data_IF_413401235907
#
_entry.id   IF_413401235907
#
_cell.length_a   1.000
_cell.length_b   1.000
_cell.length_c   1.000
_cell.angle_alpha   90.00
_cell.angle_beta   90.00
_cell.angle_gamma   90.00
#
_symmetry.space_group_name_H-M   'P 1'
#
loop_
_entity.id
_entity.type
_entity.pdbx_description
1 polymer ?
#
# COMPACT_ATOMS: atom_id res chain seq x y z
N UNK A 1 22.61 5.07 -19.35
CA UNK A 1 21.24 4.45 -19.02
C UNK A 1 21.73 3.82 -17.65
N UNK A 2 21.14 4.26 -16.35
CA UNK A 2 21.18 4.60 -14.93
C UNK A 2 20.99 2.87 -15.47
N UNK A 3 21.77 1.94 -14.63
CA UNK A 3 20.47 0.44 -14.27
C UNK A 3 19.81 0.39 -13.14
N UNK A 4 18.49 0.82 -13.18
CA UNK A 4 18.06 1.04 -12.24
C UNK A 4 17.13 -0.68 -11.75
N UNK A 5 18.05 -1.04 -10.13
CA UNK A 5 17.88 -2.08 -9.16
C UNK A 5 16.50 -2.59 -9.11
N UNK A 6 16.24 -3.59 -10.03
CA UNK A 6 14.81 -4.57 -9.74
C UNK A 6 14.10 -5.21 -8.28
N UNK A 7 13.00 -5.08 -8.17
CA UNK A 7 12.01 -5.72 -7.38
C UNK A 7 11.11 -6.44 -7.98
N UNK A 8 10.61 -7.44 -7.44
CA UNK A 8 9.61 -8.05 -8.15
C UNK A 8 7.86 -8.13 -7.25
N UNK A 9 8.44 -7.44 -5.40
CA UNK A 9 7.37 -7.51 -4.91
C UNK A 9 7.84 -5.86 -4.44
N UNK A 10 6.73 -5.11 -3.94
CA UNK A 10 6.20 -4.14 -3.29
C UNK A 10 5.72 -3.91 -2.55
N UNK A 11 6.09 -3.24 -1.11
CA UNK A 11 5.55 -3.22 0.24
C UNK A 11 5.40 -2.00 0.51
N UNK A 12 4.02 -1.23 0.40
CA UNK A 12 4.26 0.02 1.67
C UNK A 12 4.17 -0.27 2.69
N UNK A 13 4.34 0.88 3.74
CA UNK A 13 4.53 0.32 5.28
C UNK A 13 3.28 1.99 5.18
N UNK A 14 2.71 1.37 6.39
CA UNK A 14 1.91 2.02 7.31
C UNK A 14 2.16 2.89 8.41
N UNK A 15 1.20 3.39 9.16
CA UNK A 15 1.86 3.81 10.38
C UNK A 15 2.47 2.24 11.32
N UNK A 16 3.17 2.52 11.91
CA UNK A 16 4.14 1.92 13.27
C UNK A 16 4.92 1.14 11.93
N UNK A 17 4.85 1.25 10.80
CA UNK A 17 5.54 -0.04 9.62
C UNK A 17 6.66 0.85 8.73
N UNK A 18 7.83 1.09 9.41
CA UNK A 18 8.89 2.52 8.64
C UNK A 18 10.07 1.80 8.26
N UNK A 19 10.24 0.65 8.87
CA UNK A 19 11.60 -0.41 8.35
C UNK A 19 11.09 -1.92 8.47
N UNK A 20 11.47 -2.42 7.63
CA UNK A 20 10.69 -3.85 7.54
C UNK A 20 12.23 -5.07 7.23
N UNK A 21 12.78 -4.56 6.16
CA UNK A 21 13.75 -5.24 6.03
C UNK A 21 15.23 -4.60 6.34
N UNK A 22 16.58 -5.71 6.10
CA UNK A 22 18.01 -5.27 5.85
C UNK A 22 18.21 -4.26 4.86
N UNK A 23 18.56 -3.20 5.07
CA UNK A 23 19.21 -2.10 3.95
C UNK A 23 19.64 -2.81 3.10
N UNK A 24 19.51 -3.37 1.53
CA UNK A 24 20.44 -3.87 0.70
C UNK A 24 21.00 -2.09 -0.28
N UNK A 25 19.86 -1.54 -0.41
CA UNK A 25 20.11 -0.21 -1.29
C UNK A 25 18.87 0.85 -1.05
N UNK A 26 19.22 1.93 -0.81
CA UNK A 26 18.30 2.92 -0.78
C UNK A 26 18.55 3.77 -2.42
N UNK A 27 17.24 4.13 -3.02
CA UNK A 27 16.77 4.69 -4.16
C UNK A 27 15.89 5.68 -4.48
N UNK A 28 16.45 6.92 -4.74
CA UNK A 28 15.84 8.03 -5.03
C UNK A 28 15.29 7.63 -6.08
N UNK A 29 14.21 7.78 -6.59
CA UNK A 29 13.40 8.26 -7.77
C UNK A 29 12.52 9.47 -8.14
N UNK A 30 13.05 10.06 -8.78
CA UNK A 30 12.12 11.02 -9.56
C UNK A 30 10.93 10.70 -10.65
N UNK A 31 9.90 10.81 -10.09
CA UNK A 31 8.32 10.50 -10.99
C UNK A 31 7.98 11.69 -11.93
N UNK A 32 7.24 11.48 -13.09
CA UNK A 32 6.23 12.71 -13.65
C UNK A 32 5.63 13.02 -12.77
N UNK A 33 4.77 12.87 -11.58
CA UNK A 33 4.09 12.98 -10.81
C UNK A 33 4.52 13.18 -9.62
N UNK A 34 6.12 13.83 -9.74
CA UNK A 34 7.08 14.64 -8.70
C UNK A 34 7.55 13.23 -7.48
N UNK A 35 7.87 13.74 -6.15
CA UNK A 35 8.83 12.73 -5.67
C UNK A 35 7.93 12.02 -4.95
N UNK A 36 7.92 10.30 -4.75
CA UNK A 36 7.50 9.46 -3.92
C UNK A 36 7.93 9.84 -1.99
N UNK A 37 7.06 9.45 -1.35
CA UNK A 37 7.05 9.57 0.22
C UNK A 37 8.38 9.48 0.55
N UNK A 38 9.15 8.94 0.55
CA UNK A 38 10.45 8.93 0.99
C UNK A 38 11.04 8.22 0.04
N UNK A 39 12.60 8.02 0.28
CA UNK A 39 13.48 6.60 -1.08
C UNK A 39 13.22 5.43 -0.70
N UNK A 40 12.94 4.21 -2.03
CA UNK A 40 12.63 2.96 -1.84
C UNK A 40 13.79 2.60 -1.61
N UNK A 41 13.82 1.63 -0.26
CA UNK A 41 14.43 0.55 0.18
C UNK A 41 14.53 -0.42 -0.57
N UNK A 42 15.28 -1.18 -1.00
CA UNK A 42 15.37 -2.47 -1.88
C UNK A 42 16.05 -3.52 -0.92
N UNK A 43 15.20 -4.50 -0.51
CA UNK A 43 15.94 -5.49 0.55
C UNK A 43 15.78 -6.93 -0.06
N UNK A 44 15.75 -7.97 0.75
CA UNK A 44 15.71 -9.08 0.05
C UNK A 44 15.14 -10.38 1.32
N UNK A 45 14.46 -11.34 1.07
CA UNK A 45 13.90 -12.01 1.86
C UNK A 45 13.77 -13.24 1.18
N UNK A 46 14.35 -14.52 1.09
CA UNK A 46 14.56 -15.94 0.49
C UNK A 46 15.05 -15.36 -0.81
N UNK A 47 15.83 -14.73 -1.38
CA UNK A 47 16.15 -14.55 -2.76
C UNK A 47 15.17 -13.49 -3.77
N UNK A 48 14.16 -13.58 -2.90
CA UNK A 48 12.98 -12.55 -3.32
C UNK A 48 13.59 -11.05 -3.37
N UNK A 49 13.90 -9.91 -4.17
CA UNK A 49 14.07 -8.82 -4.10
C UNK A 49 12.47 -7.78 -3.47
N UNK A 50 12.64 -7.04 -2.29
CA UNK A 50 11.81 -6.42 -2.14
C UNK A 50 11.48 -4.86 -2.19
N UNK A 51 10.86 -3.88 -2.65
CA UNK A 51 10.61 -2.35 -2.71
C UNK A 51 10.41 -2.20 -1.94
N UNK A 52 10.24 -1.36 -0.76
CA UNK A 52 9.45 -1.13 0.00
C UNK A 52 9.85 0.74 0.47
N UNK A 53 8.64 1.44 0.76
CA UNK A 53 8.38 2.95 0.79
C UNK A 53 7.24 2.59 2.12
N UNK A 54 8.17 3.92 3.08
CA UNK A 54 6.95 3.83 4.06
C UNK A 54 5.85 5.12 3.55
N UNK A 55 4.54 4.78 3.45
CA UNK A 55 3.73 5.88 3.20
C UNK A 55 3.25 7.03 3.84
N UNK A 56 3.97 7.41 4.80
CA UNK A 56 4.11 8.52 5.51
C UNK A 56 4.93 9.16 5.44
N UNK A 57 6.24 8.49 5.43
CA UNK A 57 8.03 8.95 5.01
C UNK A 57 7.99 8.46 6.36
N UNK A 58 9.62 8.29 6.01
CA UNK A 58 10.03 7.37 7.35
C UNK A 58 9.88 8.12 8.73
N UNK A 59 9.83 9.48 8.71
CA UNK A 59 9.33 10.18 10.47
C UNK A 59 8.27 10.30 10.18
N UNK A 60 6.90 9.30 9.69
CA UNK A 60 5.67 9.69 9.68
C UNK A 60 5.07 11.07 9.65
N UNK A 61 5.95 12.39 8.97
CA UNK A 61 5.72 13.47 8.44
C UNK A 61 4.36 13.77 7.55
N UNK A 62 4.21 13.05 6.72
CA UNK A 62 3.24 12.92 5.62
C UNK A 62 1.82 12.73 5.91
N UNK A 63 0.61 13.30 6.28
CA UNK A 63 -0.45 13.44 6.32
C UNK A 63 -1.09 12.50 5.23
N UNK A 64 -2.57 11.42 5.66
CA UNK A 64 -3.23 10.81 4.72
C UNK A 64 -3.56 11.53 3.09
N UNK A 65 -3.76 12.42 3.47
CA UNK A 65 -4.21 13.47 2.14
C UNK A 65 -2.88 14.53 1.51
N UNK A 66 -1.87 14.36 1.98
CA UNK A 66 -0.78 14.76 1.49
C UNK A 66 0.27 14.11 0.63
N UNK A 67 -0.03 12.65 1.00
CA UNK A 67 0.74 11.02 0.40
C UNK A 67 0.56 11.50 -1.34
N UNK A 68 1.91 11.56 -2.04
CA UNK A 68 1.54 11.42 -3.22
C UNK A 68 1.54 9.76 -4.11
N UNK A 69 -0.10 9.52 -3.70
CA UNK A 69 0.10 8.03 -4.17
C UNK A 69 0.38 7.33 -5.49
N UNK A 70 0.44 8.55 -6.53
CA UNK A 70 1.02 8.82 -8.01
C UNK A 70 2.31 8.19 -8.13
N UNK A 71 2.67 9.13 -7.94
CA UNK A 71 4.30 9.12 -7.17
C UNK A 71 4.99 7.86 -6.59
N UNK A 72 4.07 7.07 -5.73
CA UNK A 72 4.59 5.72 -4.96
C UNK A 72 4.30 4.45 -5.90
N UNK A 73 3.65 4.44 -6.37
CA UNK A 73 2.87 3.59 -7.68
C UNK A 73 3.59 3.48 -8.59
N UNK A 74 3.97 4.64 -8.97
CA UNK A 74 4.79 5.03 -10.83
C UNK A 74 6.05 4.33 -10.33
N UNK A 75 6.95 4.78 -9.29
CA UNK A 75 8.15 4.09 -8.96
C UNK A 75 8.14 2.71 -8.55
N UNK A 76 7.30 2.15 -7.87
CA UNK A 76 7.41 0.73 -8.13
C UNK A 76 7.15 -0.01 -8.92
N UNK A 77 6.36 0.70 -10.10
CA UNK A 77 6.85 0.15 -11.62
C UNK A 77 7.45 0.52 -12.23
N UNK A 78 8.67 1.79 -12.24
CA UNK A 78 9.84 1.89 -12.60
C UNK A 78 10.88 0.78 -11.67
N UNK A 79 10.71 0.34 -10.80
CA UNK A 79 11.45 -0.76 -10.50
C UNK A 79 11.34 -2.44 -10.70
N UNK A 80 10.26 -2.33 -11.36
CA UNK A 80 9.56 -3.87 -12.26
C UNK A 80 9.28 -4.43 -11.20
N UNK A 81 8.56 -4.09 -9.98
CA UNK A 81 7.15 -4.65 -9.25
C UNK A 81 6.22 -5.32 -10.05
N UNK A 82 5.64 -6.17 -9.65
CA UNK A 82 4.41 -7.12 -10.43
C UNK A 82 3.57 -7.23 -9.04
N UNK A 83 3.85 -7.42 -7.78
CA UNK A 83 2.78 -7.42 -6.57
C UNK A 83 3.08 -6.20 -5.54
N UNK A 84 2.43 -6.13 -4.69
CA UNK A 84 2.08 -5.05 -3.77
C UNK A 84 1.21 -5.20 -2.73
N UNK A 85 1.92 -5.08 -1.56
CA UNK A 85 1.09 -5.38 -0.53
C UNK A 85 1.05 -4.23 0.44
N UNK A 86 0.26 -3.29 0.71
CA UNK A 86 -0.55 -2.49 1.37
C UNK A 86 -1.65 -2.56 2.78
N UNK A 87 -0.49 -3.37 3.87
CA UNK A 87 -1.14 -3.18 4.99
C UNK A 87 -1.53 -1.64 5.76
N UNK A 88 -2.54 -1.37 6.50
CA UNK A 88 -2.98 -0.29 7.26
C UNK A 88 -3.53 -0.48 8.43
N UNK A 89 -3.23 0.22 9.22
CA UNK A 89 -4.03 0.46 10.61
C UNK A 89 -5.47 1.54 10.37
N UNK A 90 -6.35 0.24 10.62
CA UNK A 90 -7.74 1.08 10.81
C UNK A 90 -8.72 0.49 11.90
N UNK A 91 -9.66 1.56 12.47
CA UNK A 91 -10.44 1.02 13.44
C UNK A 91 -11.73 0.43 12.80
N UNK A 92 -12.43 -1.13 13.71
CA UNK A 92 -13.54 -1.61 12.92
C UNK A 92 -14.57 -0.96 13.14
N UNK A 93 -15.29 -1.15 12.40
CA UNK A 93 -17.45 -0.78 12.41
C UNK A 93 -17.87 -1.57 12.74
N UNK A 94 -17.07 -2.86 13.24
CA UNK A 94 -17.74 -4.28 13.31
C UNK A 94 -17.77 -4.87 14.69
N UNK A 95 -18.57 -5.19 15.79
CA UNK A 95 -18.26 -5.38 16.86
C UNK A 95 -17.73 -7.26 17.03
N UNK A 96 -17.52 -7.58 16.06
CA UNK A 96 -16.77 -9.01 15.76
C UNK A 96 -15.28 -8.86 15.47
N UNK A 97 -15.55 -7.69 15.24
CA UNK A 97 -13.70 -7.65 14.23
C UNK A 97 -13.04 -6.83 15.76
N UNK A 98 -11.96 -7.55 16.23
CA UNK A 98 -11.55 -6.62 17.75
C UNK A 98 -10.13 -6.16 17.48
N UNK A 99 -9.64 -5.64 18.15
CA UNK A 99 -8.24 -5.17 18.15
C UNK A 99 -7.08 -5.88 17.99
N UNK A 100 -6.27 -5.85 17.19
CA UNK A 100 -5.43 -6.99 16.80
C UNK A 100 -5.53 -7.73 16.00
N UNK A 101 -6.61 -8.24 15.38
CA UNK A 101 -7.37 -9.30 14.46
C UNK A 101 -6.85 -8.34 12.60
N UNK A 102 -6.50 -9.19 11.76
CA UNK A 102 -6.18 -8.63 10.33
C UNK A 102 -7.72 -9.26 9.43
N UNK A 103 -7.89 -7.88 8.76
CA UNK A 103 -8.87 -8.00 7.52
C UNK A 103 -8.54 -8.24 6.56
N UNK A 104 -9.01 -9.82 5.81
CA UNK A 104 -8.02 -9.44 4.07
C UNK A 104 -9.04 -8.94 2.98
N UNK A 105 -9.22 -7.65 2.95
CA UNK A 105 -10.25 -6.82 2.79
C UNK A 105 -10.10 -7.20 1.03
N UNK A 106 -11.99 -6.85 0.56
CA UNK A 106 -12.11 -7.22 -0.48
C UNK A 106 -12.66 -6.17 -1.53
N UNK A 107 -13.42 -5.29 -0.72
CA UNK A 107 -13.99 -4.41 -1.49
C UNK A 107 -13.56 -2.85 -0.78
N UNK A 108 -13.73 -1.97 -1.43
CA UNK A 108 -13.81 -0.37 -0.60
C UNK A 108 -14.70 0.45 -0.89
N UNK A 109 -15.17 1.35 0.03
CA UNK A 109 -15.87 2.58 -0.39
C UNK A 109 -14.93 4.31 -0.06
N UNK A 110 -14.77 4.74 -1.63
CA UNK A 110 -13.96 5.60 -1.13
C UNK A 110 -14.78 6.94 -0.68
N UNK A 111 -14.39 7.51 0.47
CA UNK A 111 -14.88 8.63 0.96
C UNK A 111 -13.97 9.39 0.59
N UNK A 112 -12.42 9.74 -0.17
CA UNK A 112 -11.94 11.00 0.24
C UNK A 112 -12.17 11.59 -0.94
N UNK A 113 -11.20 12.96 -0.63
CA UNK A 113 -11.80 14.09 -1.94
C UNK A 113 -10.45 15.18 -2.25
N UNK A 114 -10.64 15.89 -3.57
CA UNK A 114 -9.09 16.16 -3.98
C UNK A 114 -8.15 15.41 -3.83
N UNK A 115 -7.94 14.23 -3.71
CA UNK A 115 -6.47 13.66 -4.22
C UNK A 115 -7.13 13.34 -5.88
N UNK A 116 -5.38 13.15 -6.53
CA UNK A 116 -5.77 12.28 -7.45
C UNK A 116 -5.52 11.00 -7.48
N UNK A 117 -6.47 10.42 -8.21
CA UNK A 117 -6.37 9.10 -8.11
C UNK A 117 -5.91 8.23 -9.82
N UNK A 118 -6.20 8.84 -10.49
CA UNK A 118 -5.80 8.49 -11.97
C UNK A 118 -4.31 8.52 -12.20
N UNK A 119 -3.78 8.18 -13.31
CA UNK A 119 -3.00 8.10 -14.15
C UNK A 119 -3.21 8.82 -15.14
N UNK A 120 -4.23 8.83 -15.59
CA UNK A 120 -4.67 8.97 -17.20
C UNK A 120 -5.50 9.78 -17.35
N UNK A 121 -4.84 11.35 -17.58
CA UNK A 121 -5.05 12.49 -17.45
C UNK A 121 -5.60 12.98 -18.96
N UNK A 122 -5.52 12.53 -20.08
CA UNK A 122 -5.73 12.49 -21.12
C UNK A 122 -4.82 12.36 -22.60
N UNK A 123 -5.72 12.81 -23.59
CA UNK A 123 -6.33 12.57 -24.02
C UNK A 123 -7.44 11.52 -24.38
N UNK A 124 -6.96 10.48 -24.19
CA UNK A 124 -7.84 9.42 -24.31
C UNK A 124 -8.53 9.05 -23.33
N UNK A 125 -9.39 8.68 -23.14
CA UNK A 125 -10.53 8.57 -21.98
C UNK A 125 -9.99 7.30 -21.65
N UNK A 126 -10.02 6.79 -20.10
CA UNK A 126 -10.22 5.51 -20.07
C UNK A 126 -11.02 5.06 -18.54
N UNK A 127 -11.18 4.05 -18.88
CA UNK A 127 -11.97 3.55 -17.27
C UNK A 127 -12.28 2.17 -17.32
N UNK A 128 -11.50 2.28 -15.46
CA UNK A 128 -11.00 0.96 -15.14
C UNK A 128 -12.49 0.67 -14.01
N UNK A 129 -12.54 -0.69 -14.40
CA UNK A 129 -13.70 -1.51 -13.39
C UNK A 129 -12.88 -1.53 -12.15
N UNK A 130 -13.67 -1.19 -11.13
CA UNK A 130 -13.13 -1.68 -9.87
C UNK A 130 -14.00 -2.52 -9.18
N UNK A 131 -14.41 -3.31 -9.73
CA UNK A 131 -15.83 -4.20 -9.14
C UNK A 131 -14.77 -5.14 -8.34
N UNK A 132 -13.95 -6.08 -8.67
CA UNK A 132 -12.97 -6.51 -7.76
C UNK A 132 -11.22 -6.17 -7.93
N UNK A 133 -11.59 -4.85 -6.73
CA UNK A 133 -10.26 -3.85 -6.70
C UNK A 133 -8.53 -4.03 -5.79
N UNK A 134 -9.26 -5.38 -5.74
CA UNK A 134 -7.88 -6.27 -4.82
C UNK A 134 -7.58 -7.62 -5.60
N UNK A 135 -6.34 -8.21 -5.90
CA UNK A 135 -5.59 -9.51 -6.87
C UNK A 135 -6.52 -10.05 -6.12
N UNK A 136 -7.25 -11.26 -6.72
CA UNK A 136 -7.86 -12.18 -6.22
C UNK A 136 -6.66 -13.43 -5.12
N UNK A 137 -5.31 -13.86 -6.72
CA UNK A 137 -4.26 -14.40 -6.10
C UNK A 137 -4.04 -13.95 -4.91
N UNK A 138 -3.26 -12.65 -4.58
CA UNK A 138 -2.69 -12.52 -3.44
C UNK A 138 -3.60 -12.42 -2.21
N UNK A 139 -4.84 -12.60 -2.25
CA UNK A 139 -5.79 -12.53 -1.05
C UNK A 139 -5.67 -13.86 -0.56
N UNK A 140 -5.71 -15.08 -1.70
CA UNK A 140 -5.77 -16.13 -1.21
C UNK A 140 -4.41 -16.80 -0.92
N UNK A 141 -3.37 -16.34 -1.14
CA UNK A 141 -1.63 -16.44 -0.35
C UNK A 141 -1.76 -15.89 0.51
N UNK A 142 -2.23 -14.43 1.37
CA UNK A 142 -2.25 -13.81 2.61
C UNK A 142 -3.13 -14.74 3.57
N UNK A 143 -4.50 -15.18 3.03
CA UNK A 143 -5.51 -16.16 3.34
C UNK A 143 -4.55 -17.10 3.96
N UNK A 144 -3.97 -18.24 3.51
CA UNK A 144 -3.59 -19.28 3.31
C UNK A 144 -1.99 -19.08 4.55
N UNK A 145 -1.61 -17.70 4.00
CA UNK A 145 -0.17 -17.15 5.34
C UNK A 145 -0.79 -17.26 6.64
N UNK A 146 -1.76 -16.70 6.74
CA UNK A 146 -2.50 -16.37 7.80
C UNK A 146 -3.16 -17.53 8.69
N UNK A 147 -3.72 -18.72 8.19
CA UNK A 147 -4.19 -19.95 8.80
C UNK A 147 -2.48 -20.29 8.99
N UNK A 148 -1.61 -20.81 8.33
CA UNK A 148 -0.01 -21.18 8.63
C UNK A 148 0.24 -20.85 9.82
N UNK A 149 -0.01 -19.40 10.11
CA UNK A 149 0.96 -18.73 10.95
C UNK A 149 -0.07 -18.98 12.54
N UNK A 150 -1.70 -19.31 12.36
CA UNK A 150 -2.09 -19.05 13.19
C UNK A 150 -2.54 -17.56 14.14
N UNK A 151 -2.50 -17.16 13.04
CA UNK A 151 -2.77 -15.59 13.40
C UNK A 151 -4.40 -15.11 13.03
N UNK A 152 -4.88 -14.20 14.17
CA UNK A 152 -6.31 -14.19 13.96
C UNK A 152 -6.86 -13.15 12.76
N UNK A 153 -7.68 -13.22 11.79
CA UNK A 153 -8.01 -12.56 10.62
C UNK A 153 -9.65 -13.21 10.26
N UNK A 154 -10.26 -12.03 9.27
CA UNK A 154 -11.40 -11.67 8.41
C UNK A 154 -11.09 -12.50 7.08
N UNK A 155 -11.55 -13.40 6.66
CA UNK A 155 -11.17 -13.50 5.27
C UNK A 155 -11.54 -12.32 3.88
N UNK A 156 -12.43 -11.54 4.25
CA UNK A 156 -13.19 -10.78 3.64
C UNK A 156 -13.66 -9.47 4.49
N UNK A 157 -13.73 -7.84 3.54
CA UNK A 157 -14.24 -7.11 4.44
C UNK A 157 -14.41 -6.10 3.67
N UNK A 158 -15.25 -5.08 3.79
CA UNK A 158 -15.09 -3.70 3.00
C UNK A 158 -14.50 -2.27 3.73
N UNK A 159 -13.78 -2.23 3.39
CA UNK A 159 -12.93 -0.93 4.00
C UNK A 159 -13.80 0.09 3.38
N UNK A 160 -14.02 1.04 4.76
CA UNK A 160 -14.09 2.46 3.76
C UNK A 160 -13.05 3.39 4.55
N UNK A 161 -12.92 3.99 3.10
CA UNK A 161 -11.38 5.20 3.34
C UNK A 161 -11.91 6.60 3.40
N UNK A 162 -12.06 7.20 4.27
CA UNK A 162 -12.08 8.81 4.38
C UNK A 162 -10.74 9.62 4.27
N UNK A 163 -10.59 10.79 4.43
CA UNK A 163 -10.32 11.51 3.54
C UNK A 163 -8.96 11.99 4.94
N UNK A 164 -9.40 11.87 6.18
CA UNK A 164 -8.62 12.41 7.06
C UNK A 164 -8.05 14.09 7.48
N UNK A 165 -7.84 14.18 8.29
CA UNK A 165 -6.62 14.12 9.30
C UNK A 165 -7.64 13.86 10.62
N UNK A 166 -8.70 14.27 10.31
CA UNK A 166 -9.40 13.88 11.41
C UNK A 166 -9.98 12.43 11.78
N UNK A 167 -9.89 11.43 12.77
CA UNK A 167 -10.09 10.54 13.10
C UNK A 167 -11.82 10.39 13.57
N UNK A 168 -12.52 9.43 13.24
CA UNK A 168 -14.13 9.19 13.07
C UNK A 168 -14.65 8.23 14.61
N UNK A 169 -13.85 7.91 15.39
CA UNK A 169 -14.14 7.27 16.30
C UNK A 169 -14.54 8.28 17.82
N UNK A 170 -15.54 7.48 18.31
CA UNK A 170 -15.88 7.73 19.75
C UNK A 170 -14.95 6.81 20.43
N UNK A 171 -14.60 6.92 21.06
CA UNK A 171 -13.80 6.51 22.36
C UNK A 171 -14.76 5.59 23.08
#
# INVERSE_FOLDING_TARGET
MKVISKADVGVFGGSGFYSFLKVKEEISIETPYGKPSDKIVIGELEGIRIAFIPRHGKKHELPPHKINYRANVFAMKELGVKYIFGPCASGSLQPHIKPGQFVICDQFVDRTKGRVDTFYDGPSTTHMSMAEPYCPILRKIVVKCAEELGIAYHKKGTVVVIQGPKVQYKI
#
